data_IF_678633646203
#
_entry.id   IF_678633646203
#
_cell.length_a   1.000
_cell.length_b   1.000
_cell.length_c   1.000
_cell.angle_alpha   90.00
_cell.angle_beta   90.00
_cell.angle_gamma   90.00
#
_symmetry.space_group_name_H-M   'P 1'
#
loop_
_entity.id
_entity.type
_entity.pdbx_description
1 polymer ?
#
# COMPACT_ATOMS: atom_id res chain seq x y z
N UNK A 1 43.16 1.48 3.82
CA UNK A 1 43.56 -0.54 3.98
C UNK A 1 43.25 -0.80 5.18
N UNK A 2 41.75 -0.92 5.34
CA UNK A 2 41.39 -1.78 6.39
C UNK A 2 41.04 -3.35 6.59
N UNK A 3 42.08 -3.62 7.79
CA UNK A 3 42.23 -4.75 8.32
C UNK A 3 41.20 -5.30 8.63
N UNK A 4 40.49 -6.78 8.00
CA UNK A 4 38.93 -7.38 8.20
C UNK A 4 39.53 -7.89 9.61
N UNK A 5 38.41 -7.97 10.48
CA UNK A 5 38.44 -8.11 12.06
C UNK A 5 38.78 -10.11 11.75
N UNK A 6 39.55 -9.94 13.04
CA UNK A 6 40.27 -11.37 12.99
C UNK A 6 39.47 -12.58 13.17
N UNK A 7 37.96 -12.09 13.54
CA UNK A 7 36.85 -12.97 13.85
C UNK A 7 36.48 -13.91 12.64
N UNK A 8 36.57 -12.91 11.26
CA UNK A 8 35.94 -12.99 10.20
C UNK A 8 37.34 -13.95 9.79
N UNK A 9 38.22 -13.38 9.74
CA UNK A 9 39.56 -14.31 8.82
C UNK A 9 39.33 -15.70 9.84
N UNK A 10 38.98 -15.89 11.20
CA UNK A 10 39.11 -17.08 11.73
C UNK A 10 38.16 -18.11 11.28
N UNK A 11 36.35 -17.99 11.25
CA UNK A 11 35.64 -18.25 10.48
C UNK A 11 35.88 -18.40 8.95
N UNK A 12 36.43 -18.18 8.33
CA UNK A 12 37.14 -18.43 7.06
C UNK A 12 37.74 -19.61 6.78
N UNK A 13 38.92 -18.92 7.70
CA UNK A 13 40.22 -20.23 7.97
C UNK A 13 38.94 -21.97 8.08
N UNK A 14 38.54 -21.46 9.05
CA UNK A 14 37.89 -22.85 9.90
C UNK A 14 37.11 -23.57 8.95
N UNK A 15 35.74 -22.31 8.02
CA UNK A 15 35.67 -22.93 6.73
C UNK A 15 36.38 -24.10 5.39
N UNK A 16 37.67 -23.19 5.14
CA UNK A 16 38.29 -23.69 4.45
C UNK A 16 39.10 -25.04 4.89
N UNK A 17 39.56 -25.15 6.16
CA UNK A 17 40.33 -26.05 6.18
C UNK A 17 39.21 -27.08 6.25
N UNK A 18 37.66 -27.14 6.80
CA UNK A 18 36.70 -27.95 6.72
C UNK A 18 36.08 -28.41 5.25
N UNK A 19 36.10 -27.86 4.07
CA UNK A 19 35.87 -27.81 3.03
C UNK A 19 36.92 -28.87 2.45
N UNK A 20 38.37 -28.46 2.66
CA UNK A 20 39.30 -29.16 1.90
C UNK A 20 39.15 -30.89 2.56
N UNK A 21 38.90 -30.78 4.08
CA UNK A 21 38.44 -31.88 4.61
C UNK A 21 37.75 -32.99 4.29
N UNK A 22 36.21 -32.22 4.16
CA UNK A 22 35.61 -32.41 3.52
C UNK A 22 36.07 -33.06 1.44
N UNK A 23 36.41 -32.55 0.99
CA UNK A 23 36.91 -32.42 -0.38
C UNK A 23 37.71 -33.74 -0.46
N UNK A 24 38.57 -33.90 0.49
CA UNK A 24 39.69 -35.03 0.86
C UNK A 24 39.08 -36.39 1.18
N UNK A 25 38.06 -35.80 1.95
CA UNK A 25 37.33 -37.71 2.40
C UNK A 25 36.12 -38.11 1.16
N UNK A 26 36.09 -37.79 0.30
CA UNK A 26 35.51 -38.07 -1.01
C UNK A 26 36.16 -39.10 -1.78
N UNK A 27 35.97 -40.42 -1.81
CA UNK A 27 37.05 -41.16 -2.55
C UNK A 27 36.72 -41.06 -4.40
N UNK A 28 37.42 -40.32 -3.96
CA UNK A 28 37.49 -39.66 -6.02
C UNK A 28 39.55 -39.62 -6.13
N UNK A 29 40.01 -40.32 -7.43
CA UNK A 29 41.04 -40.57 -7.50
C UNK A 29 41.71 -39.79 -8.35
N UNK A 30 42.41 -39.41 -8.03
CA UNK A 30 43.37 -38.60 -9.02
C UNK A 30 43.09 -37.29 -9.65
N UNK A 31 43.28 -36.80 -10.83
CA UNK A 31 42.82 -35.55 -11.44
C UNK A 31 42.15 -34.47 -11.32
N UNK A 32 41.25 -35.85 -10.66
CA UNK A 32 39.55 -34.90 -9.84
C UNK A 32 39.63 -34.28 -8.67
N UNK A 33 41.17 -34.68 -7.54
CA UNK A 33 41.11 -34.04 -6.66
C UNK A 33 41.63 -32.66 -6.82
N UNK A 34 42.62 -32.20 -7.61
CA UNK A 34 43.15 -31.13 -8.35
C UNK A 34 42.43 -30.14 -8.54
N UNK A 35 41.81 -30.69 -9.42
CA UNK A 35 40.19 -29.97 -10.05
C UNK A 35 39.57 -29.55 -9.20
N UNK A 36 39.16 -30.09 -8.21
CA UNK A 36 37.86 -29.64 -6.56
C UNK A 36 38.50 -29.04 -6.16
N UNK A 37 40.24 -28.85 -5.81
CA UNK A 37 40.81 -27.72 -4.88
C UNK A 37 41.17 -26.75 -5.61
N UNK A 38 41.34 -26.75 -6.83
CA UNK A 38 41.46 -25.61 -7.82
C UNK A 38 39.61 -24.44 -7.86
N UNK A 39 38.95 -25.37 -7.68
CA UNK A 39 37.50 -25.16 -7.68
C UNK A 39 37.14 -24.32 -6.64
N UNK A 40 37.33 -24.98 -5.51
CA UNK A 40 37.33 -24.48 -4.21
C UNK A 40 37.95 -23.45 -4.17
N UNK A 41 39.14 -22.89 -4.29
CA UNK A 41 40.19 -21.95 -4.29
C UNK A 41 39.69 -20.93 -4.81
N UNK A 42 39.15 -20.91 -6.31
CA UNK A 42 38.42 -19.57 -6.88
C UNK A 42 37.17 -19.41 -6.43
N UNK A 43 36.41 -20.52 -6.13
CA UNK A 43 35.11 -20.17 -5.10
C UNK A 43 35.45 -19.08 -4.32
N UNK A 44 36.37 -19.66 -3.04
CA UNK A 44 36.89 -19.51 -2.41
C UNK A 44 36.86 -17.32 -2.36
N UNK A 45 38.29 -17.48 -3.56
CA UNK A 45 38.41 -16.52 -4.07
C UNK A 45 37.53 -15.35 -4.15
N UNK A 46 36.55 -15.63 -4.94
CA UNK A 46 35.01 -14.96 -5.93
C UNK A 46 34.39 -14.86 -5.09
N UNK A 47 34.28 -15.60 -3.52
CA UNK A 47 33.13 -15.51 -2.52
C UNK A 47 33.90 -14.02 -1.65
N UNK A 48 35.37 -14.45 -1.56
CA UNK A 48 35.81 -13.15 -0.92
C UNK A 48 36.15 -11.55 -1.69
N UNK A 49 36.02 -11.93 -2.86
CA UNK A 49 36.13 -10.77 -3.45
C UNK A 49 34.32 -10.03 -3.77
N UNK A 50 32.92 -10.93 -3.72
CA UNK A 50 31.69 -10.24 -3.43
C UNK A 50 31.53 -9.83 -2.14
N UNK A 51 31.81 -10.76 -0.85
CA UNK A 51 31.64 -10.16 0.27
C UNK A 51 32.35 -8.45 0.47
N UNK A 52 33.47 -8.54 0.11
CA UNK A 52 34.66 -7.59 -0.04
C UNK A 52 33.51 -6.51 -0.76
N UNK A 53 33.47 -6.04 -1.91
CA UNK A 53 32.56 -5.17 -2.85
C UNK A 53 31.65 -5.09 -2.30
N UNK A 54 30.55 -6.28 -1.66
CA UNK A 54 29.31 -6.00 -1.00
C UNK A 54 29.19 -5.15 0.50
N UNK A 55 30.17 -5.49 1.24
CA UNK A 55 31.00 -4.17 2.48
C UNK A 55 30.94 -3.21 2.29
N UNK A 56 31.95 -2.61 1.11
CA UNK A 56 32.65 -1.42 0.64
C UNK A 56 30.96 -0.96 0.03
N UNK A 57 30.23 -1.54 -0.83
CA UNK A 57 28.91 -0.39 -1.00
C UNK A 57 28.46 -0.62 -0.05
N UNK A 58 27.94 -1.21 1.64
CA UNK A 58 27.37 -1.28 2.14
C UNK A 58 27.92 -0.02 3.24
N UNK A 59 29.24 0.21 3.79
CA UNK A 59 29.98 1.18 4.07
C UNK A 59 29.31 2.45 3.12
N UNK A 60 29.95 2.81 1.83
CA UNK A 60 29.53 4.14 1.02
C UNK A 60 28.26 4.34 0.92
N UNK A 61 26.94 3.58 0.91
CA UNK A 61 25.70 3.99 1.20
C UNK A 61 25.36 4.26 2.07
N UNK A 62 26.31 3.79 3.48
CA UNK A 62 25.79 4.45 4.83
C UNK A 62 26.19 5.89 4.52
N UNK A 63 27.13 6.54 4.25
CA UNK A 63 27.81 7.87 3.97
C UNK A 63 26.80 8.85 2.88
N UNK A 64 26.55 7.95 1.64
CA UNK A 64 25.70 8.51 1.27
C UNK A 64 24.18 9.33 1.66
N UNK A 65 23.44 8.37 2.35
CA UNK A 65 22.25 8.35 3.00
C UNK A 65 22.38 9.05 4.09
N UNK A 66 23.58 9.64 5.18
CA UNK A 66 23.72 9.86 6.70
C UNK A 66 25.58 10.50 6.55
N UNK A 67 24.96 11.71 6.45
CA UNK A 67 26.61 12.75 6.54
C UNK A 67 26.98 12.91 8.38
N UNK A 68 25.96 12.32 9.04
CA UNK A 68 26.10 12.39 10.31
C UNK A 68 26.90 10.94 11.09
N UNK A 69 27.65 11.37 12.32
CA UNK A 69 27.82 10.01 12.91
C UNK A 69 26.56 8.85 13.23
N UNK A 70 26.39 7.91 12.38
CA UNK A 70 25.41 6.96 12.61
C UNK A 70 26.22 6.45 14.20
N UNK A 71 25.12 6.52 15.24
CA UNK A 71 25.38 5.88 16.47
C UNK A 71 24.34 4.77 16.51
N UNK A 72 25.35 3.63 16.60
CA UNK A 72 24.91 2.38 16.50
C UNK A 72 25.32 1.25 17.16
N UNK A 73 24.99 0.22 18.14
CA UNK A 73 25.34 -0.20 19.04
C UNK A 73 26.30 -1.02 18.19
N UNK A 74 28.32 -1.28 18.76
CA UNK A 74 28.77 -2.15 17.91
C UNK A 74 28.27 -3.71 17.54
N UNK A 75 27.26 -4.49 18.51
CA UNK A 75 26.34 -5.69 18.85
C UNK A 75 25.89 -5.36 17.53
N UNK A 76 24.59 -4.27 17.46
CA UNK A 76 24.08 -4.32 16.05
C UNK A 76 24.47 -4.18 15.08
N UNK A 77 25.53 -3.31 14.82
CA UNK A 77 26.26 -3.13 13.75
C UNK A 77 27.26 -4.68 12.96
N UNK A 78 27.75 -5.02 14.21
CA UNK A 78 28.63 -6.51 13.87
C UNK A 78 27.07 -7.74 13.56
N UNK A 79 26.00 -7.64 13.84
CA UNK A 79 24.92 -8.41 13.79
C UNK A 79 24.31 -8.03 12.20
N UNK A 80 24.47 -6.99 11.59
CA UNK A 80 23.94 -6.41 10.57
C UNK A 80 25.14 -6.64 9.30
N UNK A 81 26.52 -6.52 9.02
CA UNK A 81 27.62 -6.98 8.60
C UNK A 81 27.60 -8.46 8.63
N UNK A 82 27.14 -9.22 9.96
CA UNK A 82 27.59 -10.57 9.71
C UNK A 82 26.25 -10.85 8.77
N UNK A 83 25.26 -10.53 8.58
CA UNK A 83 23.70 -10.87 7.77
C UNK A 83 23.85 -10.67 6.32
N UNK A 84 24.70 -9.07 6.32
CA UNK A 84 24.89 -9.00 4.75
C UNK A 84 26.11 -9.51 4.08
N UNK A 85 26.84 -10.02 4.94
CA UNK A 85 28.05 -10.44 4.40
C UNK A 85 27.62 -12.41 3.69
N UNK A 86 26.66 -12.69 4.44
CA UNK A 86 26.71 -13.93 4.36
C UNK A 86 24.87 -14.04 3.46
N UNK A 87 23.94 -13.02 2.93
CA UNK A 87 23.27 -13.14 2.16
C UNK A 87 23.63 -13.16 0.82
N UNK A 88 22.68 -13.91 0.17
CA UNK A 88 23.04 -14.41 -1.21
C UNK A 88 22.47 -12.88 -2.23
N UNK A 89 21.76 -12.57 -2.08
CA UNK A 89 21.03 -11.33 -3.05
C UNK A 89 21.22 -10.06 -2.79
N UNK A 90 21.98 -9.50 -3.57
CA UNK A 90 23.34 -8.95 -4.05
C UNK A 90 22.44 -7.02 -3.80
N UNK A 91 21.07 -6.97 -3.89
CA UNK A 91 20.35 -6.06 -3.95
C UNK A 91 19.83 -5.74 -2.78
N UNK A 92 19.96 -6.39 -1.84
CA UNK A 92 19.50 -6.22 -0.64
C UNK A 92 20.61 -5.37 0.62
N UNK A 93 21.70 -5.39 -0.04
CA UNK A 93 22.65 -4.58 0.35
C UNK A 93 21.79 -2.89 0.57
N UNK A 94 21.45 -2.72 -0.30
CA UNK A 94 20.67 -1.26 -0.25
C UNK A 94 19.64 -1.36 1.17
N UNK A 95 18.67 -1.89 1.38
CA UNK A 95 17.77 -2.42 2.21
C UNK A 95 18.79 -2.09 3.32
N UNK A 96 19.93 -2.70 3.86
CA UNK A 96 20.52 -3.42 4.92
C UNK A 96 21.42 -1.74 5.18
N UNK A 97 21.61 -0.99 4.23
CA UNK A 97 22.17 0.22 4.19
C UNK A 97 21.28 1.50 5.33
N UNK A 98 19.82 1.28 4.66
CA UNK A 98 18.28 2.14 4.98
C UNK A 98 17.62 1.88 5.93
N UNK A 99 18.23 0.38 6.54
CA UNK A 99 18.12 -0.01 7.62
C UNK A 99 18.65 0.46 9.19
N UNK A 100 20.16 0.25 8.62
CA UNK A 100 21.09 0.84 9.38
C UNK A 100 21.21 1.95 9.88
N UNK A 101 20.67 3.20 9.15
CA UNK A 101 20.78 4.45 9.26
C UNK A 101 19.23 5.06 9.83
N UNK A 102 18.02 3.85 9.75
CA UNK A 102 17.04 4.30 10.64
C UNK A 102 16.98 3.49 11.63
N UNK A 103 18.10 2.76 12.31
CA UNK A 103 17.69 1.92 13.49
C UNK A 103 18.81 3.01 13.75
N UNK A 104 19.71 3.99 13.55
CA UNK A 104 20.42 4.60 14.26
C UNK A 104 19.47 5.70 14.82
N UNK A 105 18.75 6.17 13.98
CA UNK A 105 17.76 7.13 14.50
C UNK A 105 16.44 7.21 14.84
N UNK A 106 16.20 5.42 15.18
CA UNK A 106 15.26 4.90 16.06
C UNK A 106 15.29 5.55 17.56
N UNK A 107 14.34 5.61 17.74
CA UNK A 107 14.56 5.78 19.82
C UNK A 107 14.32 3.71 19.96
N UNK A 108 13.98 3.12 19.02
CA UNK A 108 13.94 1.78 19.32
C UNK A 108 15.05 1.20 20.67
N UNK A 109 14.41 -0.06 21.44
CA UNK A 109 15.23 -0.96 22.49
C UNK A 109 16.47 -1.98 21.47
N UNK A 110 16.93 -2.14 22.46
CA UNK A 110 17.92 -3.25 21.45
C UNK A 110 17.29 -4.64 20.74
N UNK A 111 16.53 -4.98 21.68
CA UNK A 111 15.79 -6.47 21.38
C UNK A 111 15.00 -5.81 19.89
N UNK A 112 14.02 -4.32 20.18
CA UNK A 112 13.27 -4.15 18.27
C UNK A 112 14.20 -4.16 17.60
N UNK A 113 15.54 -3.67 17.71
CA UNK A 113 16.34 -3.06 17.00
C UNK A 113 17.38 -4.62 16.17
N UNK A 114 17.49 -5.85 16.90
CA UNK A 114 17.64 -6.84 16.61
C UNK A 114 16.69 -7.50 16.12
N UNK A 115 15.12 -7.61 16.09
CA UNK A 115 14.42 -8.06 15.60
C UNK A 115 14.46 -7.88 14.18
N UNK A 116 14.20 -6.48 13.76
CA UNK A 116 14.45 -6.03 12.57
C UNK A 116 15.42 -6.80 12.13
N UNK A 117 16.40 -6.45 12.17
CA UNK A 117 17.94 -7.39 11.37
C UNK A 117 17.43 -8.20 11.17
N UNK A 118 16.92 -8.99 12.28
CA UNK A 118 16.70 -10.67 11.91
C UNK A 118 15.83 -10.90 10.43
N UNK A 119 14.48 -10.13 11.14
CA UNK A 119 13.59 -10.33 9.82
C UNK A 119 14.11 -9.65 8.68
N UNK A 120 14.58 -8.93 8.47
CA UNK A 120 15.20 -8.27 6.90
C UNK A 120 16.36 -9.24 6.68
N UNK A 121 17.33 -9.60 7.51
CA UNK A 121 18.09 -10.77 7.18
C UNK A 121 17.01 -12.18 6.36
N UNK A 122 16.02 -12.62 7.11
CA UNK A 122 15.10 -13.88 6.44
C UNK A 122 14.75 -13.60 5.29
N UNK A 123 13.62 -12.75 5.36
CA UNK A 123 13.12 -11.68 3.82
C UNK A 123 14.45 -11.88 2.59
N UNK A 124 13.58 -12.33 1.47
CA UNK A 124 14.37 -12.60 0.13
C UNK A 124 13.62 -11.42 -0.18
N UNK A 125 14.14 -10.77 -1.41
CA UNK A 125 13.89 -9.84 -2.50
C UNK A 125 12.15 -9.91 -2.89
N UNK A 126 12.24 -11.02 -3.03
CA UNK A 126 10.83 -11.40 -3.51
C UNK A 126 9.55 -11.53 -2.39
N UNK A 127 10.20 -11.51 -1.36
CA UNK A 127 9.38 -11.46 0.21
C UNK A 127 9.40 -9.92 0.20
N UNK A 128 10.23 -8.34 0.01
CA UNK A 128 10.12 -7.60 0.60
C UNK A 128 9.94 -7.00 -0.66
N UNK A 129 9.91 -7.06 -2.04
CA UNK A 129 8.80 -6.80 -3.38
C UNK A 129 7.15 -6.99 -2.90
N UNK A 130 7.30 -8.50 -2.31
CA UNK A 130 5.75 -8.66 -1.93
C UNK A 130 5.05 -8.06 -0.84
N UNK A 131 6.02 -7.94 0.10
CA UNK A 131 5.11 -6.81 1.21
C UNK A 131 5.10 -5.97 0.60
N UNK A 132 6.18 -4.99 -0.62
CA UNK A 132 6.10 -3.67 -0.88
C UNK A 132 4.27 -3.38 -1.23
N UNK A 133 4.13 -4.69 -2.39
CA UNK A 133 2.56 -4.73 -2.83
C UNK A 133 1.46 -4.84 -2.19
N UNK A 134 1.77 -5.66 -1.06
CA UNK A 134 0.83 -5.72 -0.06
C UNK A 134 0.23 -3.83 0.32
N UNK A 135 1.58 -3.73 1.18
CA UNK A 135 1.63 -2.33 1.26
C UNK A 135 0.42 -1.13 0.84
N UNK A 136 1.05 -1.24 -0.35
CA UNK A 136 0.53 -0.24 -1.41
C UNK A 136 -1.60 -0.45 -1.80
N UNK A 137 -1.33 -1.69 -2.00
CA UNK A 137 -2.88 -2.43 -2.00
C UNK A 137 -3.51 -2.17 -0.89
N UNK A 138 -3.59 -2.38 0.14
CA UNK A 138 -3.72 -2.28 1.76
C UNK A 138 -3.87 -0.86 2.00
N UNK A 139 -2.85 0.16 1.42
CA UNK A 139 -2.90 1.39 2.49
C UNK A 139 -3.03 2.42 1.43
N UNK A 140 -2.99 2.58 -0.12
CA UNK A 140 -3.52 3.70 -1.06
C UNK A 140 -4.12 3.08 -1.86
N UNK A 141 -5.30 3.84 -2.21
CA UNK A 141 -6.53 3.50 -3.31
C UNK A 141 -5.41 3.22 -5.22
N UNK A 142 -5.65 2.64 -5.32
CA UNK A 142 -5.42 1.53 -6.71
C UNK A 142 -6.18 1.11 -7.81
N UNK A 143 -5.70 1.67 -8.67
CA UNK A 143 -6.67 2.03 -9.90
C UNK A 143 -7.44 0.60 -10.43
N UNK A 144 -8.35 0.07 -10.65
CA UNK A 144 -9.02 -1.18 -11.26
C UNK A 144 -9.74 -1.79 -10.11
N UNK A 145 -9.59 -0.98 -8.85
CA UNK A 145 -10.15 -1.80 -7.52
C UNK A 145 -10.77 -0.80 -7.20
N UNK A 146 -12.12 -1.28 -6.27
CA UNK A 146 -13.32 0.05 -5.94
C UNK A 146 -12.62 -0.56 -3.91
N UNK A 147 -11.78 -1.00 -3.47
CA UNK A 147 -11.67 -1.01 -2.59
C UNK A 147 -10.38 -1.33 -2.15
N UNK A 148 -9.22 -1.22 -1.11
CA UNK A 148 -8.50 -1.63 -0.51
C UNK A 148 -8.45 -3.13 -0.57
N UNK A 149 -9.61 -3.99 0.22
CA UNK A 149 -10.14 -5.09 0.31
C UNK A 149 -9.95 -5.88 -0.54
N UNK A 150 -10.58 -5.42 -2.01
CA UNK A 150 -10.30 -6.14 -3.37
C UNK A 150 -9.29 -6.24 -3.69
N UNK A 151 -8.24 -4.90 -3.84
CA UNK A 151 -7.03 -4.88 -4.18
C UNK A 151 -6.00 -5.74 -3.43
N UNK A 152 -6.07 -5.76 -2.07
CA UNK A 152 -5.55 -6.61 -1.29
C UNK A 152 -6.17 -8.28 -1.72
N UNK A 153 -6.88 -8.54 -1.79
CA UNK A 153 -7.06 -10.15 -2.51
C UNK A 153 -7.08 -10.08 -3.10
N UNK A 154 -6.38 -9.36 -4.90
CA UNK A 154 -5.82 -9.45 -5.98
C UNK A 154 -4.72 -9.72 -5.73
N UNK A 155 -3.87 -9.94 -4.46
CA UNK A 155 -1.79 -9.80 -3.97
C UNK A 155 -2.09 -11.52 -3.31
N UNK A 156 -3.48 -11.56 -2.96
CA UNK A 156 -3.41 -12.92 -1.46
C UNK A 156 -3.94 -13.97 -1.64
N UNK A 157 -4.56 -13.71 -3.10
CA UNK A 157 -5.71 -15.01 -3.08
C UNK A 157 -4.93 -15.80 -4.53
N UNK A 158 -4.05 -15.16 -5.46
CA UNK A 158 -3.63 -16.21 -6.10
C UNK A 158 -2.64 -17.40 -5.23
N UNK A 159 -3.24 -18.86 -5.98
CA UNK A 159 -2.39 -19.79 -5.14
C UNK A 159 -0.86 -20.15 -6.16
N UNK A 160 0.04 -18.73 -6.46
CA UNK A 160 1.04 -18.79 -6.93
C UNK A 160 2.22 -19.55 -5.75
N UNK A 161 2.81 -20.87 -5.59
CA UNK A 161 3.58 -20.81 -4.89
C UNK A 161 4.71 -19.68 -4.13
N UNK A 162 5.20 -18.58 -5.21
CA UNK A 162 5.89 -17.21 -4.59
C UNK A 162 5.31 -16.82 -3.59
N UNK A 163 4.12 -16.34 -3.97
CA UNK A 163 3.01 -15.80 -3.27
C UNK A 163 2.39 -16.01 -1.74
N UNK A 164 2.27 -17.49 -1.87
CA UNK A 164 2.13 -18.16 -1.03
C UNK A 164 3.52 -18.26 0.35
N UNK A 165 4.58 -18.66 -0.23
CA UNK A 165 5.79 -18.93 0.53
C UNK A 165 5.94 -17.22 1.05
N UNK A 166 5.63 -16.46 0.38
CA UNK A 166 5.91 -14.61 0.69
C UNK A 166 4.98 -14.23 1.98
N UNK A 167 3.71 -14.48 1.74
CA UNK A 167 2.37 -14.35 2.52
C UNK A 167 2.82 -14.84 3.92
N UNK A 168 3.35 -16.58 3.62
CA UNK A 168 3.30 -17.27 5.03
C UNK A 168 4.65 -16.11 6.09
N UNK A 169 6.11 -16.35 5.23
CA UNK A 169 7.20 -15.52 5.36
C UNK A 169 6.27 -14.66 6.45
N UNK A 170 5.97 -13.48 6.01
CA UNK A 170 5.02 -12.28 6.54
C UNK A 170 4.43 -12.92 7.55
N UNK A 171 3.72 -13.50 8.05
CA UNK A 171 3.14 -14.33 9.15
C UNK A 171 3.78 -15.08 9.83
N UNK A 172 4.54 -15.73 9.76
CA UNK A 172 5.46 -16.31 10.68
C UNK A 172 6.91 -15.45 11.01
N UNK A 173 6.75 -14.07 10.53
CA UNK A 173 7.51 -12.81 10.90
C UNK A 173 6.98 -12.12 12.34
N UNK A 174 5.65 -12.34 12.15
CA UNK A 174 4.84 -11.48 12.97
C UNK A 174 4.77 -10.06 12.31
N UNK A 175 4.44 -10.18 10.81
CA UNK A 175 3.95 -9.28 9.99
C UNK A 175 2.85 -8.83 9.61
N UNK A 176 2.70 -9.95 9.44
CA UNK A 176 0.82 -10.26 8.88
C UNK A 176 0.02 -11.13 9.93
N UNK A 177 -1.07 -10.92 9.71
CA UNK A 177 -2.39 -12.20 10.23
C UNK A 177 -3.27 -11.83 9.59
N UNK A 178 -3.82 -13.36 9.80
CA UNK A 178 -5.31 -13.68 8.63
C UNK A 178 -6.28 -12.97 9.67
N UNK A 179 -6.97 -12.08 9.39
CA UNK A 179 -8.23 -11.37 9.71
C UNK A 179 -9.36 -12.57 9.79
N UNK A 180 -9.20 -13.10 11.19
CA UNK A 180 -10.05 -14.03 11.62
C UNK A 180 -11.77 -13.64 12.42
N UNK A 181 -11.85 -11.92 12.14
CA UNK A 181 -13.44 -11.34 12.37
C UNK A 181 -14.44 -11.98 11.64
N UNK A 182 -15.50 -12.63 12.20
CA UNK A 182 -16.48 -13.20 11.70
C UNK A 182 -16.36 -14.30 11.28
N UNK A 183 -17.48 -15.14 9.96
CA UNK A 183 -17.33 -16.15 9.71
C UNK A 183 -16.23 -16.48 8.38
N UNK A 184 -15.86 -18.15 8.71
CA UNK A 184 -15.11 -18.73 7.80
C UNK A 184 -14.95 -18.30 6.55
N UNK A 185 -14.46 -17.30 5.88
CA UNK A 185 -14.57 -16.63 4.46
C UNK A 185 -13.55 -18.03 3.84
N UNK A 186 -13.82 -18.27 2.77
CA UNK A 186 -12.76 -19.65 1.54
C UNK A 186 -11.46 -18.03 1.42
N UNK A 187 -11.42 -16.57 1.30
CA UNK A 187 -10.55 -16.15 1.26
C UNK A 187 -10.20 -15.07 1.88
N UNK A 188 -9.58 -14.92 3.51
CA UNK A 188 -9.27 -14.38 4.85
C UNK A 188 -8.64 -12.95 4.18
N UNK A 189 -9.31 -12.23 4.48
CA UNK A 189 -8.59 -10.91 4.56
C UNK A 189 -7.50 -10.84 5.36
N UNK A 190 -6.50 -9.93 5.63
CA UNK A 190 -4.70 -10.00 6.06
C UNK A 190 -5.07 -8.57 6.32
N UNK A 191 -4.38 -8.52 8.03
CA UNK A 191 -4.13 -7.61 8.40
C UNK A 191 -2.52 -6.98 8.84
N UNK A 192 -2.08 -5.71 8.64
CA UNK A 192 -1.16 -5.49 8.23
C UNK A 192 -0.49 -5.40 10.10
N UNK A 193 0.87 -5.11 10.44
CA UNK A 193 0.91 -4.66 11.99
C UNK A 193 1.58 -3.63 11.98
N UNK A 194 2.30 -3.29 13.02
CA UNK A 194 2.84 -2.04 13.27
C UNK A 194 4.36 -1.88 12.94
N UNK A 195 4.83 -3.22 13.00
CA UNK A 195 6.11 -3.92 12.44
C UNK A 195 6.81 -3.90 11.29
N UNK A 196 5.28 -4.14 10.41
CA UNK A 196 5.21 -4.30 8.97
C UNK A 196 5.39 -2.89 8.69
N UNK A 197 4.46 -2.12 9.33
CA UNK A 197 5.06 -0.72 8.26
C UNK A 197 6.21 -0.03 8.92
N UNK A 198 6.78 -0.36 9.79
CA UNK A 198 7.97 0.32 10.86
C UNK A 198 9.03 -0.11 9.75
N UNK A 199 9.12 -1.57 9.70
CA UNK A 199 9.85 -2.18 8.66
C UNK A 199 10.07 -1.41 6.96
N UNK A 200 8.95 -1.80 6.53
CA UNK A 200 8.83 -0.82 5.33
C UNK A 200 9.41 0.39 5.24
N UNK A 201 8.95 1.09 6.65
CA UNK A 201 9.58 2.66 6.77
C UNK A 201 10.90 3.04 7.25
N UNK A 202 11.68 1.86 7.38
CA UNK A 202 13.06 1.51 7.40
C UNK A 202 13.68 1.49 6.08
N UNK A 203 13.32 0.47 5.92
CA UNK A 203 13.71 -0.29 4.14
C UNK A 203 13.44 0.94 2.77
N UNK A 204 12.81 1.65 3.08
CA UNK A 204 11.86 2.17 1.25
C UNK A 204 11.89 3.94 1.77
N UNK A 205 12.11 5.06 0.70
CA UNK A 205 11.64 6.00 1.21
C UNK A 205 10.06 5.54 0.79
N UNK A 206 9.98 7.35 0.90
CA UNK A 206 8.03 7.43 0.99
C UNK A 206 7.48 7.43 -0.55
N UNK A 207 8.48 8.00 -1.08
CA UNK A 207 8.21 7.34 -3.11
C UNK A 207 7.92 6.35 -3.34
N UNK A 208 8.74 5.25 -3.00
CA UNK A 208 8.59 3.54 -3.35
C UNK A 208 7.68 3.35 -2.60
N UNK A 209 6.71 3.72 -2.06
CA UNK A 209 5.84 3.28 -0.97
C UNK A 209 4.34 3.72 -2.26
N UNK A 210 4.71 3.95 -3.39
CA UNK A 210 3.33 4.76 -4.11
C UNK A 210 3.22 3.93 -5.15
N UNK A 211 1.85 3.90 -6.07
CA UNK A 211 1.35 3.08 -7.27
C UNK A 211 2.30 3.20 -8.00
N UNK A 212 2.57 4.21 -8.35
CA UNK A 212 4.13 4.52 -9.40
C UNK A 212 4.86 4.05 -9.63
N UNK A 213 5.84 4.02 -8.18
CA UNK A 213 6.87 2.89 -7.99
C UNK A 213 7.16 1.29 -8.33
N UNK A 214 5.68 1.06 -8.32
CA UNK A 214 5.69 -0.34 -8.47
C UNK A 214 4.90 -0.74 -10.05
N UNK A 215 4.52 0.42 -10.69
CA UNK A 215 4.55 0.61 -12.51
C UNK A 215 2.59 0.38 -12.43
N UNK A 216 2.14 0.78 -11.02
CA UNK A 216 1.12 0.77 -11.06
C UNK A 216 0.07 2.44 -11.04
N UNK A 217 -0.77 2.28 -12.06
CA UNK A 217 -1.58 3.69 -12.16
C UNK A 217 -2.50 4.15 -10.78
N UNK A 218 -2.15 4.96 -10.92
CA UNK A 218 -3.34 6.02 -9.44
C UNK A 218 -4.61 6.15 -10.27
N UNK A 219 -5.36 6.35 -9.03
CA UNK A 219 -7.22 6.83 -9.40
C UNK A 219 -6.79 8.02 -9.91
N UNK A 220 -7.52 8.45 -10.94
CA UNK A 220 -7.62 10.52 -11.31
C UNK A 220 -8.57 10.78 -10.03
N UNK A 221 -7.44 11.93 -10.02
CA UNK A 221 -8.39 12.46 -8.60
C UNK A 221 -8.99 13.61 -8.67
N UNK A 222 -10.35 13.69 -8.54
CA UNK A 222 -11.36 14.85 -8.34
C UNK A 222 -11.73 14.87 -6.77
N UNK A 223 -12.57 16.45 -6.66
CA UNK A 223 -13.09 16.77 -5.80
C UNK A 223 -14.39 16.51 -5.20
N UNK A 224 -15.00 16.50 -6.25
CA UNK A 224 -16.64 15.84 -6.57
C UNK A 224 -16.75 14.95 -7.65
N UNK A 225 -17.22 14.04 -7.75
CA UNK A 225 -18.21 13.09 -8.25
C UNK A 225 -19.47 13.26 -7.96
N UNK A 226 -19.96 13.43 -9.19
CA UNK A 226 -21.95 13.68 -9.26
C UNK A 226 -22.46 12.13 -10.49
N UNK A 227 -22.86 11.29 -9.31
CA UNK A 227 -23.39 10.52 -9.86
C UNK A 227 -24.81 10.42 -10.38
N UNK A 228 -24.91 10.81 -11.64
CA UNK A 228 -25.95 10.86 -12.46
C UNK A 228 -26.06 9.09 -13.03
N UNK A 229 -27.22 8.76 -12.07
CA UNK A 229 -27.87 7.38 -12.62
C UNK A 229 -28.78 7.07 -13.77
N UNK A 230 -28.82 8.21 -14.56
CA UNK A 230 -30.35 8.31 -15.61
C UNK A 230 -31.70 8.60 -14.54
N UNK A 231 -31.43 9.46 -13.53
CA UNK A 231 -32.59 9.88 -12.84
C UNK A 231 -33.36 10.77 -13.33
N UNK A 232 -34.82 10.63 -13.08
CA UNK A 232 -35.78 11.23 -14.27
C UNK A 232 -35.76 12.58 -14.12
N UNK A 233 -35.00 13.34 -14.21
CA UNK A 233 -34.44 14.99 -14.47
C UNK A 233 -33.73 15.81 -15.19
N UNK A 234 -34.21 14.97 -16.62
CA UNK A 234 -33.46 15.11 -17.93
C UNK A 234 -32.05 16.20 -17.78
N UNK A 235 -31.03 15.72 -16.79
CA UNK A 235 -30.06 15.71 -16.61
C UNK A 235 -29.61 16.99 -15.80
N UNK A 236 -30.76 17.64 -15.29
CA UNK A 236 -30.67 19.24 -14.77
C UNK A 236 -30.03 19.52 -13.62
N UNK A 237 -30.07 18.50 -12.62
CA UNK A 237 -29.62 18.28 -11.00
C UNK A 237 -28.01 18.32 -11.19
N UNK A 238 -27.58 17.28 -12.03
CA UNK A 238 -26.03 17.31 -12.30
C UNK A 238 -25.65 18.71 -13.23
N UNK A 239 -26.25 18.83 -13.98
CA UNK A 239 -25.64 19.87 -14.25
C UNK A 239 -25.50 21.36 -14.05
N UNK A 240 -26.45 21.84 -13.07
CA UNK A 240 -26.22 22.70 -12.50
C UNK A 240 -25.22 22.85 -11.42
N UNK A 241 -25.14 21.88 -10.62
CA UNK A 241 -24.18 21.50 -9.78
C UNK A 241 -22.82 21.11 -9.87
N UNK A 242 -22.97 20.72 -11.22
CA UNK A 242 -21.25 20.58 -11.67
C UNK A 242 -20.64 22.66 -12.32
N UNK A 243 -21.75 22.90 -12.66
CA UNK A 243 -21.17 24.49 -13.11
C UNK A 243 -20.90 25.53 -11.90
N UNK A 244 -22.01 25.57 -11.08
CA UNK A 244 -21.71 26.24 -9.61
C UNK A 244 -20.15 26.04 -8.87
N UNK A 245 -19.69 24.54 -8.75
CA UNK A 245 -18.73 24.08 -8.20
C UNK A 245 -17.53 24.20 -9.46
N UNK A 246 -17.81 23.63 -10.81
CA UNK A 246 -16.78 24.41 -11.28
C UNK A 246 -16.42 25.87 -11.83
N UNK A 247 -17.40 26.85 -11.37
CA UNK A 247 -17.04 28.52 -11.59
C UNK A 247 -16.49 28.67 -10.38
N UNK A 248 -16.36 28.07 -9.45
CA UNK A 248 -15.57 28.03 -7.63
C UNK A 248 -13.90 27.00 -8.00
N UNK A 249 -13.91 26.55 -8.80
CA UNK A 249 -12.34 26.69 -9.24
C UNK A 249 -12.47 24.53 -9.02
N UNK A 250 -13.44 23.81 -8.26
CA UNK A 250 -13.66 22.93 -7.73
C UNK A 250 -13.10 21.35 -9.07
N UNK A 251 -12.62 20.74 -8.91
CA UNK A 251 -12.22 19.69 -9.60
C UNK A 251 -13.82 18.49 -9.85
N UNK A 252 -14.27 19.11 -11.09
CA UNK A 252 -15.74 17.73 -10.69
C UNK A 252 -16.11 16.88 -11.80
N UNK A 253 -16.17 15.90 -11.58
CA UNK A 253 -16.87 14.40 -12.73
C UNK A 253 -18.11 14.19 -12.53
N UNK A 254 -19.04 13.96 -13.31
CA UNK A 254 -20.39 12.82 -14.07
C UNK A 254 -20.08 11.93 -13.92
N UNK A 255 -20.48 10.89 -13.43
CA UNK A 255 -20.33 9.85 -13.91
C UNK A 255 -21.45 9.04 -13.59
N UNK A 256 -22.10 7.70 -14.67
CA UNK A 256 -23.31 7.33 -14.86
C UNK A 256 -23.27 6.04 -13.43
N UNK A 257 -22.49 6.01 -12.98
CA UNK A 257 -22.83 4.93 -11.88
C UNK A 257 -21.13 4.49 -11.17
N UNK A 258 -21.52 3.85 -10.05
CA UNK A 258 -20.51 3.54 -9.09
C UNK A 258 -19.19 2.86 -9.18
N UNK A 259 -19.14 2.26 -10.59
CA UNK A 259 -18.30 1.25 -11.35
C UNK A 259 -16.80 2.49 -11.86
N UNK A 260 -16.90 3.38 -11.86
CA UNK A 260 -15.92 4.93 -11.72
C UNK A 260 -15.30 4.91 -10.23
N UNK A 261 -15.44 4.61 -9.26
CA UNK A 261 -15.00 4.54 -7.81
C UNK A 261 -13.67 3.21 -8.13
N UNK A 262 -13.76 2.47 -9.08
CA UNK A 262 -12.50 1.71 -9.70
C UNK A 262 -11.06 2.70 -10.31
N UNK A 263 -11.88 3.53 -10.83
CA UNK A 263 -10.59 4.50 -11.58
C UNK A 263 -10.44 5.58 -11.26
N UNK A 264 -11.40 6.03 -10.46
CA UNK A 264 -11.68 7.68 -9.83
C UNK A 264 -11.71 7.96 -8.19
N UNK A 265 -10.90 8.75 -7.93
CA UNK A 265 -11.10 9.09 -6.24
C UNK A 265 -11.46 10.49 -5.97
N UNK A 266 -12.42 10.62 -5.27
CA UNK A 266 -12.67 11.65 -5.08
C UNK A 266 -13.36 12.12 -3.46
N UNK A 267 -13.23 13.62 -2.44
CA UNK A 267 -13.32 13.58 -1.59
C UNK A 267 -14.92 13.66 -0.87
N UNK A 268 -15.72 13.85 -2.11
CA UNK A 268 -17.50 13.95 -1.97
C UNK A 268 -18.02 13.57 -3.46
N UNK A 269 -18.77 12.64 -2.88
CA UNK A 269 -20.32 11.93 -4.33
C UNK A 269 -21.24 12.39 -3.47
N UNK A 270 -21.94 12.98 -4.93
CA UNK A 270 -23.20 13.80 -4.64
C UNK A 270 -24.17 12.96 -5.48
N UNK A 271 -25.54 12.22 -5.07
CA UNK A 271 -25.77 11.25 -5.98
C UNK A 271 -27.87 11.97 -5.31
N UNK A 272 -28.94 11.59 -6.45
CA UNK A 272 -30.02 11.83 -6.48
C UNK A 272 -30.88 10.38 -6.66
N UNK A 273 -31.48 10.01 -5.13
CA UNK A 273 -32.75 9.42 -5.47
C UNK A 273 -33.82 9.30 -4.78
N UNK A 274 -35.37 8.87 -5.72
CA UNK A 274 -36.46 9.31 -5.01
C UNK A 274 -36.49 7.55 -4.31
N UNK A 275 -37.56 8.27 -3.03
CA UNK A 275 -37.58 7.70 -1.71
C UNK A 275 -39.28 8.00 -1.49
N UNK A 276 -39.89 7.06 -1.26
CA UNK A 276 -41.35 7.28 -0.29
C UNK A 276 -41.37 7.14 1.20
N UNK A 277 -41.84 7.80 1.52
CA UNK A 277 -42.12 7.90 3.05
C UNK A 277 -43.36 8.20 3.44
N UNK A 278 -43.89 7.81 4.82
CA UNK A 278 -45.25 7.84 5.11
C UNK A 278 -45.54 9.60 5.93
N UNK A 279 -46.06 10.55 4.97
CA UNK A 279 -46.27 11.44 5.73
C UNK A 279 -47.18 11.53 7.02
N UNK A 280 -46.80 12.70 8.17
CA UNK A 280 -47.82 12.56 9.60
C UNK A 280 -49.08 12.35 9.69
N UNK A 281 -49.61 12.46 7.86
CA UNK A 281 -51.22 12.49 7.77
C UNK A 281 -51.35 10.45 7.37
N UNK A 282 -50.55 9.46 7.62
CA UNK A 282 -50.49 8.06 7.33
C UNK A 282 -50.21 8.25 5.71
N UNK A 283 -50.25 9.20 4.87
CA UNK A 283 -50.22 9.07 3.19
C UNK A 283 -48.64 8.85 3.11
N UNK A 284 -48.55 7.30 2.07
CA UNK A 284 -47.36 7.27 1.20
C UNK A 284 -46.83 8.86 0.34
N UNK A 285 -46.01 9.95 0.46
CA UNK A 285 -45.40 10.75 -0.44
C UNK A 285 -43.92 10.40 -1.19
N UNK A 286 -44.37 10.67 -2.25
CA UNK A 286 -42.52 10.45 -3.37
C UNK A 286 -42.07 11.23 -3.05
N UNK A 287 -40.82 11.17 -2.92
CA UNK A 287 -39.52 12.78 -2.50
C UNK A 287 -38.56 12.49 -3.43
N UNK A 288 -37.95 13.03 -3.79
CA UNK A 288 -36.19 13.01 -4.27
C UNK A 288 -35.38 13.69 -3.03
N UNK A 289 -33.97 13.17 -2.85
CA UNK A 289 -33.33 13.41 -1.86
C UNK A 289 -31.77 13.10 -2.84
N UNK A 290 -31.60 14.52 -2.84
CA UNK A 290 -29.91 14.71 -3.29
C UNK A 290 -29.27 15.09 -1.90
N UNK A 291 -27.91 13.98 -1.97
CA UNK A 291 -27.23 13.52 -0.83
C UNK A 291 -25.90 13.76 -1.20
N UNK A 292 -25.14 14.32 -0.32
CA UNK A 292 -24.02 14.51 -0.07
C UNK A 292 -23.22 13.30 0.88
N UNK A 293 -22.42 12.35 0.10
CA UNK A 293 -21.87 11.42 0.69
C UNK A 293 -20.18 11.56 0.74
N UNK A 294 -19.65 11.02 1.74
CA UNK A 294 -17.78 10.69 2.13
C UNK A 294 -17.34 9.22 1.34
N UNK A 295 -18.00 8.39 1.93
CA UNK A 295 -17.61 6.96 1.52
C UNK A 295 -18.86 6.55 0.97
N UNK A 296 -18.27 5.83 -0.09
CA UNK A 296 -18.89 4.42 -0.65
C UNK A 296 -18.76 3.54 -0.07
N UNK A 297 -20.15 2.74 0.49
CA UNK A 297 -20.18 1.48 1.17
C UNK A 297 -20.03 0.38 0.24
N UNK A 298 -19.04 0.02 -0.58
CA UNK A 298 -19.23 -1.23 -1.48
C UNK A 298 -19.13 -2.23 -0.57
N UNK A 299 -19.75 -2.38 0.28
CA UNK A 299 -20.16 -4.44 0.82
C UNK A 299 -21.95 -4.20 0.49
N UNK A 300 -22.75 -3.13 0.67
CA UNK A 300 -23.98 -2.97 0.73
C UNK A 300 -24.75 -2.53 -0.59
N UNK A 301 -23.76 -2.26 -1.62
CA UNK A 301 -24.33 -0.57 -2.85
C UNK A 301 -24.81 -0.04 -2.61
N UNK A 302 -25.02 0.57 -0.98
CA UNK A 302 -26.06 1.55 -0.32
C UNK A 302 -25.02 3.43 0.05
N UNK A 303 -25.51 3.74 -0.21
CA UNK A 303 -24.95 5.25 0.38
C UNK A 303 -25.50 5.36 1.55
N UNK A 304 -24.95 4.96 2.97
CA UNK A 304 -24.98 4.31 4.04
C UNK A 304 -24.78 5.90 5.02
N UNK A 305 -23.91 6.75 4.27
CA UNK A 305 -23.63 7.91 5.42
C UNK A 305 -23.39 9.41 4.92
N UNK A 306 -25.06 9.89 4.52
CA UNK A 306 -24.89 11.02 3.77
C UNK A 306 -24.38 12.15 4.91
N UNK A 307 -23.19 12.52 4.62
CA UNK A 307 -22.88 14.25 5.48
C UNK A 307 -24.15 15.49 5.32
N UNK A 308 -24.66 14.94 4.57
CA UNK A 308 -26.04 16.37 4.07
C UNK A 308 -26.91 15.86 2.62
N UNK A 309 -27.98 16.25 3.18
CA UNK A 309 -28.95 15.97 2.31
C UNK A 309 -30.40 17.03 2.35
N UNK A 310 -30.42 17.11 0.82
CA UNK A 310 -32.33 18.04 0.91
C UNK A 310 -32.90 17.10 0.23
N UNK A 311 -33.96 17.65 0.82
CA UNK A 311 -35.54 16.97 0.22
C UNK A 311 -36.10 17.53 -0.68
N UNK A 312 -36.76 17.19 -1.93
CA UNK A 312 -37.54 18.13 -2.67
C UNK A 312 -38.71 16.87 -2.99
N UNK A 313 -39.90 17.50 -3.04
CA UNK A 313 -41.34 16.98 -3.24
C UNK A 313 -40.92 16.29 -5.14
N UNK A 314 -41.25 15.01 -5.51
CA UNK A 314 -41.45 14.08 -6.63
C UNK A 314 -41.89 15.57 -7.57
N UNK A 315 -42.36 16.20 -7.12
CA UNK A 315 -43.49 17.16 -8.18
C UNK A 315 -42.77 18.48 -8.25
N UNK A 316 -41.99 18.83 -7.79
CA UNK A 316 -40.87 19.46 -8.21
C UNK A 316 -39.22 19.15 -8.60
N UNK A 317 -39.27 17.91 -8.93
CA UNK A 317 -37.91 17.54 -9.35
C UNK A 317 -38.14 16.58 -10.66
N UNK A 318 -39.33 16.68 -11.51
CA UNK A 318 -39.62 16.19 -13.02
C UNK A 318 -40.64 17.19 -13.51
N UNK A 319 -40.15 17.62 -14.79
CA UNK A 319 -40.61 18.02 -15.76
C UNK A 319 -42.01 16.89 -16.15
N UNK A 320 -43.51 17.02 -15.53
CA UNK A 320 -44.51 16.32 -16.65
C UNK A 320 -43.99 17.29 -17.74
N UNK A 321 -43.90 17.00 -19.53
CA UNK A 321 -43.80 17.24 -20.49
C UNK A 321 -45.03 18.57 -20.91
N UNK A 322 -45.86 18.28 -19.74
CA UNK A 322 -47.13 19.55 -19.80
C UNK A 322 -47.71 20.31 -18.61
N UNK A 323 -46.40 20.44 -17.47
CA UNK A 323 -47.00 20.58 -16.23
C UNK A 323 -46.15 22.22 -16.62
N UNK A 324 -47.70 23.36 -16.70
CA UNK A 324 -47.29 24.81 -16.42
C UNK A 324 -47.23 25.33 -14.77
N UNK A 325 -47.01 24.11 -13.78
CA UNK A 325 -47.18 24.07 -12.63
C UNK A 325 -46.06 23.96 -11.65
N UNK A 326 -45.02 23.44 -12.84
CA UNK A 326 -43.23 23.06 -12.42
C UNK A 326 -42.72 24.50 -11.67
N UNK A 327 -42.45 24.55 -10.50
CA UNK A 327 -41.92 25.12 -9.59
C UNK A 327 -40.77 24.95 -9.52
N UNK A 328 -39.47 25.77 -10.03
CA UNK A 328 -38.39 24.99 -10.05
C UNK A 328 -37.25 26.01 -9.00
N UNK A 329 -37.93 26.73 -8.07
CA UNK A 329 -37.22 27.67 -7.01
C UNK A 329 -36.89 27.01 -5.97
N UNK A 330 -37.49 25.81 -5.32
CA UNK A 330 -37.17 24.75 -4.45
C UNK A 330 -36.06 23.95 -5.03
N UNK A 331 -36.30 22.92 -5.84
CA UNK A 331 -35.04 22.44 -6.33
C UNK A 331 -34.31 23.40 -6.68
N UNK A 332 -33.94 24.70 -7.26
CA UNK A 332 -32.60 25.40 -7.32
C UNK A 332 -32.08 25.87 -6.03
N UNK A 333 -33.08 25.98 -5.01
CA UNK A 333 -32.74 26.10 -3.41
C UNK A 333 -31.90 25.22 -2.89
N UNK A 334 -32.48 23.98 -3.23
CA UNK A 334 -31.89 22.71 -2.86
C UNK A 334 -30.49 22.10 -3.09
N UNK A 335 -30.49 22.05 -4.44
CA UNK A 335 -29.05 22.51 -5.23
C UNK A 335 -27.95 23.32 -4.86
N UNK A 336 -28.89 24.69 -5.10
CA UNK A 336 -27.85 25.85 -4.13
C UNK A 336 -27.16 25.44 -2.51
N UNK A 337 -27.92 25.16 -1.65
CA UNK A 337 -27.81 24.16 -0.46
C UNK A 337 -26.62 22.94 -0.73
N UNK A 338 -26.88 22.05 -1.46
CA UNK A 338 -25.87 21.07 -1.49
C UNK A 338 -24.72 21.89 -2.06
N UNK A 339 -24.30 22.79 -3.01
CA UNK A 339 -23.21 23.44 -3.46
C UNK A 339 -22.58 24.15 -2.64
N UNK A 340 -23.32 25.18 -1.66
CA UNK A 340 -22.41 25.52 -1.20
C UNK A 340 -22.16 24.72 0.37
N UNK A 341 -22.73 23.70 0.95
CA UNK A 341 -22.32 23.11 1.46
C UNK A 341 -20.57 22.16 1.58
N UNK A 342 -20.65 21.71 0.20
CA UNK A 342 -19.18 21.30 -0.36
C UNK A 342 -18.60 22.26 -0.77
N UNK A 343 -18.68 23.53 -0.78
CA UNK A 343 -17.97 24.14 -0.91
C UNK A 343 -17.51 24.68 0.25
N UNK A 344 -18.22 25.16 1.36
CA UNK A 344 -17.83 25.14 2.79
C UNK A 344 -16.87 24.02 3.31
N UNK A 345 -17.39 22.63 3.14
CA UNK A 345 -16.40 21.46 3.76
C UNK A 345 -15.13 21.30 3.08
N UNK A 346 -15.11 21.67 1.59
CA UNK A 346 -13.96 21.93 0.65
C UNK A 346 -13.07 23.06 1.62
N UNK A 347 -12.95 23.80 1.68
CA UNK A 347 -12.18 25.16 2.28
C UNK A 347 -12.02 24.75 3.84
N UNK A 348 -12.72 23.72 4.21
CA UNK A 348 -11.93 23.86 5.78
C UNK A 348 -11.10 22.71 5.92
N UNK A 349 -10.86 22.27 4.56
CA UNK A 349 -9.81 21.08 4.32
C UNK A 349 -8.70 21.21 3.54
N UNK A 350 -8.47 22.95 3.25
CA UNK A 350 -7.19 23.66 2.85
C UNK A 350 -6.90 24.42 3.77
#
# INVERSE_FOLDING_TARGET
MTTLSKNVMQHRKVLKETGLAFAKSIPLVGPHIEAAEKMFTLFSEINATTCRDRFNRYIMGIGEICHDEVDISREHFSALVKKLVLDDEDKKTEYYVRLTVSLARSSLNDDERLFFIHVLSELTCSDIDYARKLYVATNVPVKGFKTSESAQLSITSPKKAMSLKSLNKLIYSGLAYENRTGDVKANPGYKLTSDFERLLGFIFHHDDLQPTALSIESKEEFDVIIMDSGFSCNGLYPKIIYHQLRAAGIKVCIEKNENCISNKLAKFFICARTATAMNGQGQWKNFSEISVIKNLDSRKNSFVDSEFKEIVDREHFSTRDDDSSFDASKLNTALNNVAAFVLRRLSLSI
#
